data_IF_612047584217
#
_entry.id   IF_612047584217
#
_cell.length_a   1.000
_cell.length_b   1.000
_cell.length_c   1.000
_cell.angle_alpha   90.00
_cell.angle_beta   90.00
_cell.angle_gamma   90.00
#
_symmetry.space_group_name_H-M   'P 1'
#
loop_
_entity.id
_entity.type
_entity.pdbx_description
1 polymer ?
#
# COMPACT_ATOMS: atom_id res chain seq x y z
N UNK A 1 -40.10 2.08 3.73
CA UNK A 1 -38.98 2.49 5.44
C UNK A 1 -37.70 2.75 5.46
N UNK A 2 -37.17 3.82 4.89
CA UNK A 2 -35.58 4.36 5.35
C UNK A 2 -35.43 3.96 7.06
N UNK A 3 -34.60 3.16 7.03
CA UNK A 3 -34.10 2.73 8.54
C UNK A 3 -33.46 4.22 8.52
N UNK A 4 -33.94 4.59 10.23
CA UNK A 4 -33.23 5.83 10.75
C UNK A 4 -32.19 5.54 11.12
N UNK A 5 -31.82 4.31 11.30
CA UNK A 5 -30.55 3.82 12.11
C UNK A 5 -29.27 4.30 11.77
N UNK A 6 -28.42 5.12 12.96
CA UNK A 6 -27.28 5.88 12.24
C UNK A 6 -26.09 4.76 11.05
N UNK A 7 -25.98 5.13 10.28
CA UNK A 7 -24.66 4.62 9.78
C UNK A 7 -23.58 4.56 10.36
N UNK A 8 -23.17 3.66 10.76
CA UNK A 8 -21.91 2.81 11.28
C UNK A 8 -22.12 3.29 13.37
N UNK A 9 -23.09 2.31 13.37
CA UNK A 9 -22.91 2.20 15.07
C UNK A 9 -21.69 1.81 15.89
N UNK A 10 -20.86 1.67 15.54
CA UNK A 10 -19.48 1.00 15.94
C UNK A 10 -19.08 2.55 16.27
N UNK A 11 -18.79 3.63 15.75
CA UNK A 11 -18.63 5.10 15.79
C UNK A 11 -18.99 5.55 17.00
N UNK A 12 -20.26 5.62 17.67
CA UNK A 12 -21.00 5.87 18.61
C UNK A 12 -20.50 4.92 19.80
N UNK A 13 -19.68 4.29 20.04
CA UNK A 13 -19.11 3.78 20.84
C UNK A 13 -17.98 4.81 22.27
N UNK A 14 -18.40 4.84 23.04
CA UNK A 14 -17.09 5.60 23.84
C UNK A 14 -15.62 5.32 23.23
N UNK A 15 -14.99 6.10 22.98
CA UNK A 15 -13.70 6.00 22.86
C UNK A 15 -13.13 4.95 23.17
N UNK A 16 -12.55 4.36 24.33
CA UNK A 16 -12.17 3.45 25.05
C UNK A 16 -12.52 2.41 24.45
N UNK A 17 -13.83 1.92 24.27
CA UNK A 17 -14.48 0.74 23.85
C UNK A 17 -14.18 0.68 21.93
N UNK A 18 -14.38 1.88 21.45
CA UNK A 18 -13.97 1.85 19.93
C UNK A 18 -12.30 1.38 19.39
N UNK A 19 -11.65 1.69 20.30
CA UNK A 19 -10.13 1.77 21.12
C UNK A 19 -9.73 0.18 20.79
N UNK A 20 -10.71 -0.32 21.72
CA UNK A 20 -10.53 -1.77 22.41
C UNK A 20 -10.95 -2.93 21.00
N UNK A 21 -12.15 -2.42 20.64
CA UNK A 21 -12.53 -3.35 19.27
C UNK A 21 -12.01 -2.97 18.44
N UNK A 22 -11.23 -2.08 17.83
CA UNK A 22 -10.48 -1.64 16.80
C UNK A 22 -8.65 -2.62 17.26
N UNK A 23 -8.56 -2.38 18.14
CA UNK A 23 -7.27 -3.14 18.51
C UNK A 23 -6.81 -4.56 18.05
N UNK A 24 -8.35 -5.14 18.00
CA UNK A 24 -8.65 -6.31 17.83
C UNK A 24 -8.26 -6.59 16.52
N UNK A 25 -8.35 -5.46 15.41
CA UNK A 25 -8.93 -5.57 14.04
C UNK A 25 -7.27 -6.16 13.78
N UNK A 26 -7.22 -7.01 12.54
CA UNK A 26 -5.76 -7.28 11.97
C UNK A 26 -5.96 -5.89 10.76
N UNK A 27 -4.51 -5.88 9.75
CA UNK A 27 -4.11 -4.45 9.32
C UNK A 27 -5.14 -4.55 7.80
N UNK A 28 -5.60 -6.21 7.50
CA UNK A 28 -7.05 -5.67 6.12
C UNK A 28 -8.09 -5.55 6.54
N UNK A 29 -8.51 -5.43 8.09
CA UNK A 29 -9.57 -4.66 8.34
C UNK A 29 -9.84 -3.56 8.81
N UNK A 30 -8.37 -3.30 8.94
CA UNK A 30 -8.01 -1.95 9.86
C UNK A 30 -7.84 -1.02 8.16
N UNK A 31 -7.23 -1.43 7.10
CA UNK A 31 -7.52 -0.45 5.87
C UNK A 31 -9.06 -0.48 5.41
N UNK A 32 -10.00 -1.72 5.64
CA UNK A 32 -11.22 -1.44 5.03
C UNK A 32 -11.53 -0.41 6.18
N UNK A 33 -12.03 -0.58 6.96
CA UNK A 33 -12.68 0.50 8.05
C UNK A 33 -12.06 1.74 7.42
N UNK A 34 -10.88 1.70 7.46
CA UNK A 34 -10.35 3.18 7.19
C UNK A 34 -10.78 3.93 6.04
N UNK A 35 -11.05 2.75 4.61
CA UNK A 35 -11.54 3.50 3.37
C UNK A 35 -13.29 3.23 3.47
N UNK A 36 -14.35 3.07 4.76
CA UNK A 36 -15.72 3.49 4.88
C UNK A 36 -15.77 4.86 4.91
N UNK A 37 -14.78 6.00 5.62
CA UNK A 37 -14.99 7.08 6.01
C UNK A 37 -13.97 7.74 5.97
N UNK A 38 -13.90 9.53 6.00
CA UNK A 38 -13.06 9.99 6.77
C UNK A 38 -12.94 9.91 8.22
N UNK A 39 -13.98 10.18 9.20
CA UNK A 39 -14.07 9.77 10.31
C UNK A 39 -13.48 8.35 10.66
N UNK A 40 -13.94 7.44 10.04
CA UNK A 40 -12.93 5.79 10.60
C UNK A 40 -11.84 6.24 10.34
N UNK A 41 -11.17 6.36 9.09
CA UNK A 41 -10.05 7.00 9.30
C UNK A 41 -9.05 7.44 9.86
N UNK A 42 -9.35 8.63 10.26
CA UNK A 42 -9.15 9.39 11.73
C UNK A 42 -9.10 8.61 12.90
N UNK A 43 -9.90 7.49 12.92
CA UNK A 43 -10.22 6.92 14.45
C UNK A 43 -9.04 6.09 14.14
N UNK A 44 -8.70 5.18 12.46
CA UNK A 44 -7.91 4.39 12.91
C UNK A 44 -6.00 4.83 12.89
N UNK A 45 -6.13 6.21 12.22
CA UNK A 45 -4.89 7.13 12.50
C UNK A 45 -4.66 7.19 14.04
N UNK A 46 -5.59 6.89 14.74
CA UNK A 46 -4.91 7.31 16.05
C UNK A 46 -5.14 6.43 17.35
N UNK A 47 -5.16 5.18 16.58
CA UNK A 47 -4.63 3.63 17.03
C UNK A 47 -3.45 3.39 17.41
N UNK A 48 -3.15 2.55 18.31
CA UNK A 48 -1.53 1.92 18.32
C UNK A 48 -1.44 0.90 17.13
N UNK A 49 -1.61 0.43 16.04
CA UNK A 49 -1.94 -0.30 15.14
C UNK A 49 -0.63 -1.27 14.98
N UNK A 50 0.58 -0.57 15.51
CA UNK A 50 1.70 -2.21 15.46
C UNK A 50 2.06 -2.61 14.19
N UNK A 51 1.84 -1.70 13.17
CA UNK A 51 2.01 -1.51 11.89
C UNK A 51 3.65 -1.16 11.93
N UNK A 52 4.69 -1.62 11.52
CA UNK A 52 5.71 -1.54 11.36
C UNK A 52 6.37 -1.38 10.13
N UNK A 53 6.55 -1.23 8.88
CA UNK A 53 6.75 -1.08 7.48
C UNK A 53 5.97 -1.48 6.73
N UNK A 54 6.21 -0.73 5.14
CA UNK A 54 5.02 -0.58 3.98
C UNK A 54 6.78 -0.80 3.01
N UNK A 55 6.27 -1.78 2.53
CA UNK A 55 7.14 -2.21 1.63
C UNK A 55 6.51 -2.08 0.23
N UNK A 56 7.17 -1.53 -0.93
CA UNK A 56 6.40 -1.13 -2.35
C UNK A 56 6.92 -1.99 -3.04
N UNK A 57 6.83 -3.03 -4.02
CA UNK A 57 7.28 -3.45 -4.95
C UNK A 57 6.89 -3.24 -6.37
N UNK A 58 7.80 -2.91 -7.36
CA UNK A 58 7.21 -2.61 -8.31
C UNK A 58 8.15 -3.42 -9.56
N UNK A 59 7.70 -3.15 -10.64
CA UNK A 59 7.79 -4.29 -12.17
C UNK A 59 6.87 -4.12 -13.33
N UNK A 60 7.60 -4.65 -14.46
CA UNK A 60 6.95 -4.04 -15.83
C UNK A 60 5.15 -5.17 -15.73
N UNK A 61 5.16 -6.45 -14.63
CA UNK A 61 4.13 -7.13 -14.49
C UNK A 61 3.25 -6.71 -13.75
N UNK A 62 3.61 -6.26 -12.49
CA UNK A 62 2.77 -6.56 -11.16
C UNK A 62 3.53 -5.52 -10.07
N UNK A 63 2.86 -4.30 -10.08
CA UNK A 63 2.54 -3.94 -8.83
C UNK A 63 1.97 -4.21 -7.71
N UNK A 64 3.25 -4.05 -6.36
CA UNK A 64 2.18 -5.00 -4.94
C UNK A 64 3.03 -4.20 -4.02
N UNK A 65 1.73 -3.94 -3.07
CA UNK A 65 2.13 -3.05 -1.78
C UNK A 65 2.07 -3.96 -0.58
N UNK A 66 2.96 -4.12 0.54
CA UNK A 66 2.95 -4.76 1.59
C UNK A 66 3.11 -4.57 2.86
N UNK A 67 2.17 -4.45 3.58
CA UNK A 67 1.88 -3.60 4.66
C UNK A 67 2.52 -5.19 5.97
N UNK A 68 3.31 -4.88 7.08
CA UNK A 68 3.48 -5.56 7.77
C UNK A 68 3.94 -5.62 8.92
N UNK A 69 3.21 -5.89 10.08
CA UNK A 69 3.10 -6.03 11.07
C UNK A 69 3.61 -6.95 12.05
N UNK A 70 4.14 -6.02 13.39
CA UNK A 70 4.93 -6.96 14.50
C UNK A 70 6.34 -7.44 14.29
N UNK A 71 7.22 -7.79 15.15
CA UNK A 71 8.29 -8.93 15.02
C UNK A 71 8.62 -9.88 14.11
N UNK A 72 7.36 -10.47 14.33
CA UNK A 72 7.55 -11.62 13.20
C UNK A 72 6.65 -11.16 11.69
N UNK A 73 7.72 -11.52 10.85
CA UNK A 73 7.24 -11.52 9.52
C UNK A 73 5.68 -12.45 8.77
N UNK A 74 4.93 -13.01 10.04
CA UNK A 74 3.48 -14.32 9.68
C UNK A 74 2.38 -13.16 9.71
N UNK A 75 2.75 -11.73 9.92
CA UNK A 75 1.32 -11.06 9.59
C UNK A 75 1.49 -9.84 8.40
N UNK A 76 1.26 -10.07 7.10
CA UNK A 76 1.59 -9.06 6.31
C UNK A 76 0.11 -9.17 5.41
N UNK A 77 -0.67 -7.96 5.00
CA UNK A 77 -1.04 -8.02 3.99
C UNK A 77 -0.40 -7.56 2.73
N UNK A 78 -1.06 -8.24 1.78
CA UNK A 78 -0.26 -8.05 0.03
C UNK A 78 -1.65 -7.49 -0.64
N UNK A 79 -1.33 -6.41 -1.04
CA UNK A 79 -1.93 -5.44 -2.35
C UNK A 79 -1.54 -5.45 -3.57
N UNK A 80 -1.73 -6.20 -4.33
CA UNK A 80 -2.00 -6.26 -5.63
C UNK A 80 -1.73 -5.46 -6.61
N UNK A 81 -1.86 -4.66 -7.68
CA UNK A 81 -2.25 -4.07 -8.35
C UNK A 81 -2.06 -4.46 -10.23
N UNK A 82 -3.24 -4.48 -10.71
CA UNK A 82 -3.34 -5.02 -12.10
C UNK A 82 -4.07 -3.81 -13.11
N UNK A 83 -3.15 -4.44 -14.12
CA UNK A 83 -4.23 -3.46 -15.30
C UNK A 83 -5.53 -3.62 -15.91
N UNK A 84 -5.85 -5.16 -15.61
CA UNK A 84 -7.35 -5.87 -15.69
C UNK A 84 -7.90 -6.18 -14.94
N UNK A 85 -9.22 -6.28 -14.58
CA UNK A 85 -9.72 -7.55 -13.74
C UNK A 85 -10.01 -8.68 -14.55
N UNK A 86 -10.25 -9.60 -13.74
CA UNK A 86 -10.75 -11.35 -14.33
C UNK A 86 -11.92 -10.92 -14.39
N UNK A 87 -12.57 -12.06 -15.08
CA UNK A 87 -14.44 -12.28 -14.44
C UNK A 87 -14.74 -12.64 -13.50
N UNK A 88 -16.10 -12.13 -12.88
CA UNK A 88 -16.28 -12.58 -11.65
C UNK A 88 -17.05 -10.97 -11.21
N UNK A 89 -17.78 -11.22 -9.39
CA UNK A 89 -17.84 -10.72 -8.38
C UNK A 89 -16.61 -9.33 -8.07
N UNK A 90 -17.14 -8.13 -8.08
CA UNK A 90 -15.84 -7.40 -7.39
C UNK A 90 -16.70 -6.12 -6.72
N UNK A 91 -15.59 -5.76 -5.41
CA UNK A 91 -16.07 -4.52 -4.58
C UNK A 91 -15.70 -3.27 -4.96
N UNK A 92 -16.13 -2.50 -4.59
CA UNK A 92 -15.04 -1.25 -4.52
C UNK A 92 -14.29 -0.48 -3.55
N UNK A 93 -13.63 0.32 -3.77
CA UNK A 93 -13.01 1.45 -2.20
C UNK A 93 -12.52 2.98 -3.09
N UNK A 94 -12.82 3.10 -2.43
CA UNK A 94 -12.74 4.67 -2.40
C UNK A 94 -11.22 5.64 -1.85
N UNK A 95 -10.35 5.54 -2.89
CA UNK A 95 -8.83 5.71 -1.86
C UNK A 95 -8.50 7.53 -2.43
N UNK A 96 -8.45 8.10 -2.07
CA UNK A 96 -8.19 9.81 -2.03
C UNK A 96 -9.07 10.45 -2.94
N UNK A 97 -10.38 10.00 -2.99
CA UNK A 97 -11.28 10.33 -3.92
C UNK A 97 -11.54 9.63 -4.78
N UNK A 98 -10.53 8.53 -5.49
CA UNK A 98 -10.23 7.50 -6.58
C UNK A 98 -11.60 6.34 -6.06
N UNK A 99 -12.23 6.18 -6.68
CA UNK A 99 -13.07 4.82 -6.98
C UNK A 99 -12.39 3.62 -7.86
N UNK A 100 -11.76 2.56 -6.92
CA UNK A 100 -11.34 1.22 -7.85
C UNK A 100 -11.63 0.15 -7.51
N UNK A 101 -11.94 -0.36 -8.07
CA UNK A 101 -12.41 -2.07 -8.44
C UNK A 101 -11.07 -2.85 -7.71
N UNK A 102 -12.09 -3.90 -7.03
CA UNK A 102 -10.88 -4.88 -6.10
C UNK A 102 -11.79 -6.43 -6.00
N UNK A 103 -10.76 -6.88 -5.46
CA UNK A 103 -11.00 -8.28 -5.03
C UNK A 103 -10.18 -8.62 -3.88
N UNK A 104 -10.82 -9.22 -2.88
CA UNK A 104 -10.08 -9.88 -1.60
C UNK A 104 -10.02 -11.69 -1.34
N UNK A 105 -9.06 -11.73 -0.45
CA UNK A 105 -9.43 -13.22 0.26
C UNK A 105 -8.94 -12.88 1.18
N UNK A 106 -8.51 -13.44 2.74
CA UNK A 106 -7.99 -12.81 3.80
C UNK A 106 -6.08 -12.25 4.00
N UNK A 107 -5.55 -12.68 3.20
CA UNK A 107 -4.04 -12.03 3.18
C UNK A 107 -3.92 -11.03 1.93
N UNK A 108 -4.88 -10.99 0.91
CA UNK A 108 -4.50 -10.51 -0.55
C UNK A 108 -5.85 -9.85 -1.06
N UNK A 109 -5.09 -8.53 -1.41
CA UNK A 109 -5.84 -7.76 -2.15
C UNK A 109 -5.34 -7.41 -3.40
N UNK A 110 -6.71 -7.92 -4.25
CA UNK A 110 -6.17 -6.82 -5.66
C UNK A 110 -6.93 -6.22 -6.27
N UNK A 111 -6.21 -4.78 -6.62
CA UNK A 111 -6.79 -3.70 -7.12
C UNK A 111 -6.66 -3.75 -8.83
N UNK A 112 -7.87 -3.45 -9.63
CA UNK A 112 -7.84 -3.07 -10.53
C UNK A 112 -7.54 -1.78 -11.22
N UNK A 113 -6.86 -1.34 -11.84
CA UNK A 113 -6.18 -0.32 -12.67
C UNK A 113 -6.03 0.16 -14.03
N UNK A 114 -7.22 -0.03 -14.97
CA UNK A 114 -7.40 0.11 -16.02
C UNK A 114 -6.50 1.17 -16.69
N UNK A 115 -6.56 2.12 -16.17
CA UNK A 115 -6.05 3.89 -16.47
C UNK A 115 -4.54 4.11 -16.08
N UNK A 116 -4.49 4.18 -14.95
CA UNK A 116 -3.14 4.73 -14.11
C UNK A 116 -2.70 3.88 -13.27
N UNK A 117 -2.00 3.07 -13.38
CA UNK A 117 -1.46 2.22 -12.21
C UNK A 117 -0.81 2.77 -11.44
N UNK A 118 -0.07 3.67 -12.27
CA UNK A 118 0.87 4.39 -10.75
C UNK A 118 0.33 5.38 -9.88
N UNK A 119 -0.79 6.58 -10.67
CA UNK A 119 -1.16 6.76 -9.92
C UNK A 119 -2.17 6.28 -8.80
N UNK A 120 -2.91 5.06 -9.35
CA UNK A 120 -3.74 4.61 -8.11
C UNK A 120 -2.55 3.44 -7.28
N UNK A 121 -1.51 3.04 -7.30
CA UNK A 121 -0.37 2.36 -6.72
C UNK A 121 -0.39 3.75 -5.80
N UNK A 122 0.16 5.25 -6.02
CA UNK A 122 0.17 6.18 -5.22
C UNK A 122 -1.31 6.79 -4.03
N UNK A 123 -2.04 6.40 -4.88
CA UNK A 123 -3.22 6.48 -3.95
C UNK A 123 -3.10 5.51 -2.68
N UNK A 124 -2.84 4.33 -3.10
CA UNK A 124 -3.05 3.06 -2.05
C UNK A 124 -2.02 3.47 -0.93
N UNK A 125 -0.48 3.70 -1.46
CA UNK A 125 0.33 4.04 -0.48
C UNK A 125 0.52 5.44 0.22
N UNK A 126 0.10 6.32 -0.49
CA UNK A 126 -0.31 7.47 0.51
C UNK A 126 -1.33 7.44 1.75
N UNK A 127 -2.65 6.35 1.15
CA UNK A 127 -3.43 6.38 2.11
C UNK A 127 -2.85 5.18 3.10
N UNK A 128 -2.36 4.48 3.09
CA UNK A 128 -1.55 3.56 4.10
C UNK A 128 -0.47 4.25 4.62
N UNK A 129 0.00 5.27 4.60
CA UNK A 129 0.94 5.66 4.78
C UNK A 129 0.74 6.81 5.75
N UNK A 130 -0.89 7.41 5.49
CA UNK A 130 -1.08 8.49 6.23
C UNK A 130 -2.02 7.31 7.75
N UNK A 131 -2.85 6.52 6.96
CA UNK A 131 -3.73 6.01 7.85
C UNK A 131 -2.57 5.06 9.18
N UNK A 132 -1.37 4.79 8.95
CA UNK A 132 -0.75 3.77 9.66
C UNK A 132 0.57 4.59 10.36
N UNK A 133 0.79 5.82 9.99
CA UNK A 133 1.47 6.76 10.04
C UNK A 133 3.00 5.97 10.43
N UNK A 134 3.39 5.48 8.97
CA UNK A 134 4.59 5.10 9.09
C UNK A 134 5.13 5.23 7.39
N UNK A 135 6.17 5.69 7.06
CA UNK A 135 7.15 5.73 6.07
C UNK A 135 7.08 4.41 5.16
N UNK A 136 7.66 4.48 3.97
CA UNK A 136 7.63 3.33 2.95
C UNK A 136 9.54 3.19 3.55
N UNK A 137 9.71 1.53 3.86
CA UNK A 137 10.79 1.31 4.49
C UNK A 137 11.44 0.73 3.34
N UNK A 138 10.45 -0.72 2.88
CA UNK A 138 11.53 -0.88 1.18
C UNK A 138 10.75 -0.25 0.36
N UNK A 139 11.61 0.28 -1.13
CA UNK A 139 10.66 0.75 -1.95
C UNK A 139 11.77 -0.73 -3.40
N UNK A 140 11.08 -0.97 -3.84
CA UNK A 140 11.47 -2.18 -4.88
C UNK A 140 12.08 -2.18 -6.10
N UNK A 141 12.24 -1.70 -7.11
CA UNK A 141 12.06 -1.77 -8.71
C UNK A 141 13.13 -3.26 -8.96
N UNK A 142 12.18 -4.07 -9.47
CA UNK A 142 12.27 -4.89 -10.64
C UNK A 142 12.49 -4.69 -11.94
N UNK A 143 13.74 -4.53 -12.50
CA UNK A 143 14.29 -3.46 -13.45
C UNK A 143 14.07 -4.04 -15.09
N UNK A 144 13.92 -5.35 -15.03
CA UNK A 144 14.06 -6.62 -16.25
C UNK A 144 12.81 -5.74 -17.08
N UNK A 145 12.57 -5.36 -18.35
CA UNK A 145 11.75 -4.92 -19.15
C UNK A 145 11.00 -4.24 -18.37
N UNK A 146 11.52 -3.35 -17.74
CA UNK A 146 10.63 -2.22 -16.66
C UNK A 146 10.69 -0.62 -17.63
N UNK A 147 10.39 -0.08 -18.61
CA UNK A 147 10.73 0.76 -19.46
C UNK A 147 10.35 1.93 -18.67
N UNK A 148 8.70 2.09 -18.32
CA UNK A 148 8.62 3.20 -17.57
C UNK A 148 8.79 3.23 -16.31
N UNK A 149 9.62 2.68 -15.73
CA UNK A 149 9.62 2.96 -13.74
C UNK A 149 10.09 4.24 -13.39
N UNK A 150 10.29 5.50 -14.49
CA UNK A 150 10.78 6.50 -13.74
C UNK A 150 9.12 7.20 -13.13
N UNK A 151 8.35 7.26 -14.02
CA UNK A 151 6.74 7.49 -13.63
C UNK A 151 6.12 7.20 -12.49
N UNK A 152 6.74 6.03 -11.84
CA UNK A 152 6.53 5.39 -10.18
C UNK A 152 7.78 5.75 -9.19
N UNK A 153 9.23 6.37 -9.72
CA UNK A 153 9.90 7.58 -9.05
C UNK A 153 9.49 8.65 -8.57
N UNK A 154 8.66 9.36 -9.32
CA UNK A 154 7.98 10.50 -8.55
C UNK A 154 7.20 10.38 -7.68
N UNK A 155 6.28 8.93 -7.78
CA UNK A 155 5.19 8.99 -6.77
C UNK A 155 6.25 8.80 -5.61
N UNK A 156 7.19 7.76 -5.44
CA UNK A 156 7.81 7.70 -3.95
C UNK A 156 9.19 8.35 -3.80
N UNK A 157 9.09 9.68 -3.97
CA UNK A 157 10.30 10.25 -3.74
C UNK A 157 11.60 9.80 -2.32
N UNK A 158 10.89 9.05 -1.53
CA UNK A 158 11.51 8.72 -0.17
C UNK A 158 11.36 7.47 0.17
N UNK A 159 12.33 6.33 0.71
CA UNK A 159 12.03 5.44 1.38
C UNK A 159 13.16 5.16 2.15
N UNK A 160 13.26 4.14 3.46
CA UNK A 160 14.83 4.31 4.09
C UNK A 160 15.27 2.87 2.79
N UNK A 161 14.78 1.86 2.37
CA UNK A 161 15.92 0.96 1.79
C UNK A 161 15.14 0.61 0.49
N UNK A 162 15.88 1.60 -0.69
CA UNK A 162 16.15 1.37 -2.04
C UNK A 162 16.85 0.41 -2.62
N UNK A 163 15.82 -0.60 -3.60
CA UNK A 163 16.43 -1.89 -4.21
C UNK A 163 15.83 -1.85 -5.61
N UNK A 164 17.32 -2.53 -6.34
CA UNK A 164 16.88 -2.71 -7.46
C UNK A 164 17.23 -4.10 -7.57
N UNK A 165 16.90 -4.95 -8.92
CA UNK A 165 16.76 -6.07 -9.17
C UNK A 165 16.39 -6.33 -10.30
N UNK A 166 17.43 -7.22 -11.06
CA UNK A 166 17.41 -7.82 -12.45
C UNK A 166 17.71 -8.69 -12.82
N UNK A 167 17.25 -9.69 -13.64
CA UNK A 167 18.37 -10.89 -14.08
C UNK A 167 18.70 -10.63 -15.34
N UNK A 168 18.70 -9.18 -16.03
CA UNK A 168 19.50 -8.87 -17.10
C UNK A 168 20.30 -7.33 -16.39
N UNK A 169 21.46 -7.22 -17.03
CA UNK A 169 22.32 -6.13 -16.45
C UNK A 169 21.58 -4.53 -16.64
N UNK A 170 21.38 -3.98 -14.82
CA UNK A 170 20.78 -2.62 -15.47
C UNK A 170 22.22 -1.74 -15.70
N UNK A 171 21.60 -0.51 -16.62
CA UNK A 171 22.00 0.41 -16.98
C UNK A 171 22.77 1.45 -15.99
N UNK A 172 24.04 1.34 -15.82
CA UNK A 172 24.04 2.92 -15.16
C UNK A 172 23.79 4.12 -15.02
N UNK A 173 23.30 4.60 -16.16
CA UNK A 173 21.82 5.38 -16.27
C UNK A 173 21.01 5.14 -15.81
N UNK A 174 20.29 4.31 -15.01
CA UNK A 174 19.30 3.96 -14.59
C UNK A 174 19.33 3.75 -13.14
N UNK A 175 20.44 3.30 -12.87
CA UNK A 175 21.17 3.08 -11.52
C UNK A 175 21.01 4.47 -10.87
N UNK A 176 21.68 5.45 -11.46
CA UNK A 176 22.24 6.61 -11.00
C UNK A 176 21.07 7.21 -10.71
N UNK A 177 20.51 7.39 -11.78
CA UNK A 177 18.85 8.46 -11.97
C UNK A 177 17.70 7.64 -10.39
N UNK A 178 18.11 6.69 -10.00
CA UNK A 178 16.84 5.96 -8.93
C UNK A 178 17.97 6.46 -7.98
N UNK A 179 19.36 6.68 -7.76
CA UNK A 179 19.92 6.81 -6.61
C UNK A 179 19.76 8.64 -6.79
N UNK A 180 19.82 9.26 -7.64
CA UNK A 180 19.59 10.82 -7.19
C UNK A 180 18.31 11.46 -7.24
N UNK A 181 17.51 10.65 -7.43
CA UNK A 181 15.49 10.96 -7.50
C UNK A 181 14.91 10.51 -6.56
N UNK A 182 15.45 9.25 -5.78
CA UNK A 182 14.93 8.58 -4.69
C UNK A 182 15.77 9.01 -3.25
N UNK A 183 15.49 9.97 -2.21
CA UNK A 183 15.90 9.90 -1.42
C UNK A 183 16.23 8.90 -0.42
N UNK A 184 17.38 8.14 0.09
CA UNK A 184 16.76 6.68 1.02
C UNK A 184 18.53 6.44 1.74
N UNK A 185 18.41 6.19 2.76
CA UNK A 185 19.50 5.74 3.37
C UNK A 185 20.07 4.35 3.42
N UNK A 186 19.63 3.53 2.63
CA UNK A 186 20.60 2.39 2.21
C UNK A 186 20.50 1.95 0.59
N UNK A 187 21.01 1.63 -0.14
CA UNK A 187 21.19 0.48 -1.30
C UNK A 187 21.22 -0.65 -1.83
N UNK A 188 20.40 -0.66 -2.40
CA UNK A 188 20.90 -2.42 -2.39
C UNK A 188 20.74 -2.89 -3.79
N UNK A 189 21.79 -3.03 -4.88
CA UNK A 189 21.74 -3.89 -6.43
C UNK A 189 21.73 -5.39 -5.70
N UNK A 190 20.59 -6.17 -6.29
CA UNK A 190 20.66 -7.57 -6.34
C UNK A 190 20.82 -8.24 -5.50
N UNK A 191 20.15 -7.58 -4.09
CA UNK A 191 20.44 -7.85 -2.36
C UNK A 191 21.86 -7.47 -1.99
N UNK A 192 23.22 -6.98 -2.84
CA UNK A 192 23.77 -6.55 -2.12
C UNK A 192 23.86 -5.09 -1.85
N UNK A 193 24.23 -4.73 -0.43
CA UNK A 193 24.77 -3.41 0.08
C UNK A 193 25.51 -2.48 -1.03
N UNK A 194 25.64 -1.50 -1.18
CA UNK A 194 26.29 -0.36 -2.19
C UNK A 194 27.04 0.06 -1.78
#
# INVERSE_FOLDING_TARGET
MTSNAPKFRLLYLPRLALESVLSNFDHLERFEFSTCSKRCKRVVESLKHGCIEIGVRINHRLTSVTVISGSTLKAFTWFHLFKSPPSGNHQFVTLNGRTIRMTKNPRRVSFYCPRELTVDTKALVDHLVETFRVPIKILEFEMDYFNDYRDFVQCFPKCDNLRISGVWPISEEDITYLQEHVEHNHFYKNGNLQ
#
